data_IF_086016356422
#
_entry.id   IF_086016356422
#
_cell.length_a   1.000
_cell.length_b   1.000
_cell.length_c   1.000
_cell.angle_alpha   90.00
_cell.angle_beta   90.00
_cell.angle_gamma   90.00
#
_symmetry.space_group_name_H-M   'P 1'
#
loop_
_entity.id
_entity.type
_entity.pdbx_description
1 polymer ?
#
# COMPACT_ATOMS: atom_id res chain seq x y z
N UNK A 1 36.17 50.78 -13.74
CA UNK A 1 34.66 51.54 -13.40
C UNK A 1 33.65 50.65 -14.15
N UNK A 2 32.47 50.33 -13.44
CA UNK A 2 31.84 50.75 -12.38
C UNK A 2 31.14 49.58 -11.88
N UNK A 3 30.81 49.21 -10.87
CA UNK A 3 30.47 48.56 -9.56
C UNK A 3 28.91 48.87 -9.63
N UNK A 4 27.75 48.35 -10.49
CA UNK A 4 26.75 48.44 -9.82
C UNK A 4 25.84 46.95 -9.34
N UNK A 5 25.89 46.86 -8.15
CA UNK A 5 25.21 45.48 -7.54
C UNK A 5 23.65 46.27 -7.38
N UNK A 6 22.46 45.43 -7.85
CA UNK A 6 21.24 45.88 -8.28
C UNK A 6 20.92 44.63 -6.69
N UNK A 7 20.65 44.73 -5.35
CA UNK A 7 19.90 44.04 -4.70
C UNK A 7 18.74 43.85 -4.92
N UNK A 8 18.33 42.96 -5.46
CA UNK A 8 16.87 42.19 -4.81
C UNK A 8 16.95 40.91 -5.22
N UNK A 9 16.11 40.20 -4.59
CA UNK A 9 15.37 39.10 -4.21
C UNK A 9 15.87 37.94 -3.73
N UNK A 10 16.12 37.93 -1.99
CA UNK A 10 16.50 36.58 -1.54
C UNK A 10 15.67 35.31 -1.58
N UNK A 11 15.95 34.82 -2.37
CA UNK A 11 15.80 33.38 -3.05
C UNK A 11 16.45 32.77 -3.95
N UNK A 12 17.34 33.55 -4.81
CA UNK A 12 18.26 32.31 -5.51
C UNK A 12 19.81 32.89 -5.62
N UNK A 13 20.40 32.31 -5.10
CA UNK A 13 21.87 32.05 -5.19
C UNK A 13 22.40 31.53 -5.86
N UNK A 14 22.10 32.52 -7.25
CA UNK A 14 23.01 32.46 -8.52
C UNK A 14 24.12 33.84 -8.78
N UNK A 15 25.01 34.12 -8.48
CA UNK A 15 26.47 34.34 -8.87
C UNK A 15 26.97 34.34 -10.08
N UNK A 16 26.26 34.92 -11.18
CA UNK A 16 26.80 35.23 -12.36
C UNK A 16 28.39 35.90 -12.58
N UNK A 17 29.12 34.64 -12.74
CA UNK A 17 30.37 35.76 -13.16
C UNK A 17 30.53 35.66 -14.46
N UNK A 18 30.31 36.75 -15.28
CA UNK A 18 30.71 37.20 -16.78
C UNK A 18 32.18 37.13 -17.13
N UNK A 19 32.39 36.04 -17.45
CA UNK A 19 33.59 36.11 -18.52
C UNK A 19 33.66 35.76 -19.60
N UNK A 20 33.48 36.15 -20.58
CA UNK A 20 33.56 36.45 -21.82
C UNK A 20 34.26 35.24 -22.68
N UNK A 21 33.83 34.50 -23.51
CA UNK A 21 34.26 33.94 -24.52
C UNK A 21 34.26 32.17 -24.36
N UNK A 22 33.41 31.64 -24.62
CA UNK A 22 33.41 30.41 -24.59
C UNK A 22 32.22 29.39 -24.43
N UNK A 23 31.23 28.96 -25.63
CA UNK A 23 29.86 29.32 -25.35
C UNK A 23 29.53 27.60 -25.37
N UNK A 24 30.91 26.58 -25.14
CA UNK A 24 30.89 25.13 -25.35
C UNK A 24 30.60 24.63 -23.97
N UNK A 25 31.28 24.69 -22.82
CA UNK A 25 32.11 24.41 -21.52
C UNK A 25 31.32 24.81 -20.66
N UNK A 26 30.66 26.26 -20.86
CA UNK A 26 29.54 26.22 -19.64
C UNK A 26 28.31 25.56 -19.76
N UNK A 27 27.58 25.43 -20.23
CA UNK A 27 26.52 24.64 -20.65
C UNK A 27 26.51 22.88 -20.36
N UNK A 28 28.05 22.26 -20.09
CA UNK A 28 28.03 21.19 -20.29
C UNK A 28 28.39 21.38 -17.67
N UNK A 29 29.21 22.09 -17.78
CA UNK A 29 29.45 22.17 -16.18
C UNK A 29 28.08 22.65 -15.37
N UNK A 30 27.11 23.28 -16.14
CA UNK A 30 25.74 23.73 -15.62
C UNK A 30 24.81 22.42 -15.24
N UNK A 31 25.21 21.80 -16.28
CA UNK A 31 23.94 19.98 -16.97
C UNK A 31 24.77 19.33 -15.71
N UNK A 32 25.57 18.84 -15.23
CA UNK A 32 26.53 18.61 -14.61
C UNK A 32 26.38 18.87 -13.26
N UNK A 33 25.98 20.20 -12.72
CA UNK A 33 26.28 20.61 -11.56
C UNK A 33 24.67 20.13 -10.99
N UNK A 34 23.97 20.55 -11.68
CA UNK A 34 22.11 20.07 -11.67
C UNK A 34 22.01 18.92 -11.46
N UNK A 35 22.31 17.75 -12.09
CA UNK A 35 22.06 16.18 -12.18
C UNK A 35 22.50 15.91 -10.65
N UNK A 36 23.75 16.60 -9.64
CA UNK A 36 24.63 16.29 -9.01
C UNK A 36 23.63 16.29 -7.61
N UNK A 37 23.27 17.68 -7.72
CA UNK A 37 22.65 18.26 -6.77
C UNK A 37 20.84 17.91 -6.57
N UNK A 38 20.55 17.37 -7.95
CA UNK A 38 19.12 16.48 -7.72
C UNK A 38 19.31 15.22 -7.30
N UNK A 39 20.32 14.15 -7.44
CA UNK A 39 20.78 13.18 -6.62
C UNK A 39 21.08 13.20 -5.33
N UNK A 40 21.57 14.28 -4.67
CA UNK A 40 21.59 14.67 -3.32
C UNK A 40 20.16 14.96 -2.69
N UNK A 41 19.67 15.88 -3.22
CA UNK A 41 18.19 15.69 -2.38
C UNK A 41 17.28 14.79 -2.70
N UNK A 42 17.10 13.62 -3.53
CA UNK A 42 16.59 12.50 -4.07
C UNK A 42 17.09 11.29 -2.47
N UNK A 43 18.53 11.15 -2.20
CA UNK A 43 19.35 10.29 -1.22
C UNK A 43 18.13 11.11 0.17
N UNK A 44 18.75 12.41 0.49
CA UNK A 44 18.12 12.93 1.29
C UNK A 44 16.42 12.73 1.61
N UNK A 45 16.17 12.59 0.90
CA UNK A 45 14.71 12.25 0.89
C UNK A 45 13.63 11.09 0.98
N UNK A 46 15.03 10.33 0.69
CA UNK A 46 15.08 8.81 0.51
C UNK A 46 15.38 8.45 2.20
N UNK A 47 16.19 9.31 2.58
CA UNK A 47 16.98 8.78 4.41
C UNK A 47 15.70 9.45 4.91
N UNK A 48 15.20 10.30 4.80
CA UNK A 48 13.94 11.01 5.84
C UNK A 48 13.00 9.97 5.76
N UNK A 49 12.13 9.59 4.51
CA UNK A 49 11.42 8.34 4.34
C UNK A 49 11.43 7.10 5.11
N UNK A 50 13.00 6.99 5.12
CA UNK A 50 13.40 5.21 5.87
C UNK A 50 13.16 5.77 7.07
N UNK A 51 13.72 7.14 7.87
CA UNK A 51 13.54 7.37 9.24
C UNK A 51 12.20 7.39 9.45
N UNK A 52 11.35 7.66 9.17
CA UNK A 52 10.38 8.04 9.44
C UNK A 52 8.88 6.82 9.30
N UNK A 53 9.45 5.70 8.38
CA UNK A 53 9.08 4.22 8.13
C UNK A 53 9.41 3.24 9.00
N UNK A 54 11.00 3.75 9.84
CA UNK A 54 11.49 2.95 11.15
C UNK A 54 10.93 3.10 12.50
N UNK A 55 10.64 4.78 12.16
CA UNK A 55 9.33 5.47 13.31
C UNK A 55 8.51 4.57 13.50
N UNK A 56 7.31 4.79 12.51
CA UNK A 56 6.26 4.03 12.22
C UNK A 56 5.95 2.59 13.23
N UNK A 57 6.96 1.69 12.49
CA UNK A 57 7.38 0.57 12.94
C UNK A 57 7.91 0.55 14.17
N UNK A 58 8.52 1.15 14.80
CA UNK A 58 8.80 1.31 16.32
C UNK A 58 7.38 1.67 16.76
N UNK A 59 6.86 2.56 16.57
CA UNK A 59 5.39 3.26 17.30
C UNK A 59 4.27 1.80 17.38
N UNK A 60 4.38 1.34 16.25
CA UNK A 60 3.47 0.07 16.23
C UNK A 60 4.14 -1.21 17.05
N UNK A 61 5.30 -1.44 17.20
CA UNK A 61 5.41 -2.83 17.82
C UNK A 61 5.21 -2.32 19.03
N UNK A 62 5.74 -0.95 20.20
CA UNK A 62 5.44 -0.35 21.19
C UNK A 62 3.48 -0.33 21.42
N UNK A 63 2.76 -0.20 20.70
CA UNK A 63 1.32 -0.60 20.90
C UNK A 63 0.92 -1.37 20.97
N UNK A 64 1.19 -2.46 19.99
CA UNK A 64 0.79 -4.13 19.97
C UNK A 64 1.59 -4.45 21.36
N UNK A 65 3.13 -4.40 22.02
CA UNK A 65 3.07 -4.73 22.82
C UNK A 65 2.67 -4.58 24.38
N UNK A 66 2.42 -3.23 24.05
CA UNK A 66 1.33 -2.57 25.55
C UNK A 66 0.21 -3.01 24.87
N UNK A 67 -0.77 -3.21 23.87
CA UNK A 67 -1.99 -3.82 23.88
C UNK A 67 -2.08 -5.47 24.35
N UNK A 68 -0.79 -6.25 24.06
CA UNK A 68 -1.42 -7.22 23.99
C UNK A 68 -0.74 -7.29 26.24
N UNK A 69 -0.24 -6.71 26.83
CA UNK A 69 -0.19 -6.64 27.96
C UNK A 69 -1.09 -6.59 28.66
N UNK A 70 -1.93 -5.29 28.45
CA UNK A 70 -3.37 -4.49 28.84
C UNK A 70 -4.47 -5.92 28.83
N UNK A 71 -4.29 -7.14 27.96
CA UNK A 71 -5.56 -8.06 27.91
C UNK A 71 -5.60 -8.38 28.69
N UNK A 72 -6.54 -8.51 29.70
CA UNK A 72 -6.63 -9.62 31.01
C UNK A 72 -6.99 -11.05 30.51
N UNK A 73 -5.93 -11.60 31.29
CA UNK A 73 -6.06 -13.24 31.37
C UNK A 73 -4.42 -13.49 31.59
N UNK A 74 -4.17 -15.11 32.28
CA UNK A 74 -2.40 -15.40 32.36
C UNK A 74 -2.82 -16.27 30.44
N UNK A 75 -1.60 -15.61 30.14
CA UNK A 75 -1.29 -15.84 28.34
C UNK A 75 -0.99 -17.48 28.43
N UNK A 76 0.26 -17.86 30.08
CA UNK A 76 0.38 -19.20 30.14
C UNK A 76 -0.53 -20.23 30.82
N UNK A 77 -1.67 -19.97 31.40
CA UNK A 77 -2.72 -20.68 31.44
C UNK A 77 -3.50 -21.53 30.56
N UNK A 78 -3.74 -20.38 29.46
CA UNK A 78 -4.24 -20.50 27.80
C UNK A 78 -3.41 -21.38 27.57
N UNK A 79 -2.13 -20.64 26.95
CA UNK A 79 -1.19 -21.69 26.42
C UNK A 79 -0.92 -23.21 26.58
N UNK A 80 -0.96 -23.77 27.92
CA UNK A 80 -0.70 -25.10 28.88
C UNK A 80 -2.55 -25.45 29.26
N UNK A 81 -2.95 -24.74 29.37
CA UNK A 81 -4.40 -25.28 28.82
C UNK A 81 -4.86 -25.79 30.76
N UNK A 82 -5.89 -26.10 30.83
CA UNK A 82 -6.47 -26.32 31.92
C UNK A 82 -6.15 -27.32 33.45
N UNK A 83 -5.54 -28.55 32.24
CA UNK A 83 -4.81 -29.63 32.87
C UNK A 83 -3.18 -29.50 33.57
N UNK A 84 -2.70 -27.94 33.00
CA UNK A 84 -1.47 -27.73 33.28
C UNK A 84 -1.09 -27.67 35.09
N UNK A 85 -0.32 -28.31 35.46
CA UNK A 85 0.33 -28.23 36.50
C UNK A 85 1.01 -27.14 37.25
N UNK A 86 0.95 -26.65 38.58
CA UNK A 86 1.71 -25.12 38.60
C UNK A 86 2.84 -25.05 38.37
N UNK A 87 3.87 -26.15 38.58
CA UNK A 87 5.09 -26.14 38.30
C UNK A 87 5.09 -26.38 36.95
N UNK A 88 4.49 -27.13 36.12
CA UNK A 88 4.70 -26.65 34.19
C UNK A 88 4.80 -24.85 34.02
N UNK A 89 3.34 -24.32 34.74
CA UNK A 89 2.87 -22.67 34.29
C UNK A 89 4.36 -22.11 34.77
N UNK A 90 4.65 -22.33 36.26
CA UNK A 90 6.05 -21.46 36.64
C UNK A 90 6.79 -22.12 36.12
N UNK A 91 7.63 -23.38 35.66
CA UNK A 91 8.72 -23.29 34.59
C UNK A 91 8.46 -22.57 33.00
N UNK A 92 6.95 -22.33 32.37
CA UNK A 92 6.69 -21.82 31.56
C UNK A 92 6.98 -20.24 31.33
N UNK A 93 6.71 -19.31 32.35
CA UNK A 93 6.50 -18.36 33.01
C UNK A 93 8.25 -17.77 33.01
N UNK A 94 8.92 -18.77 33.47
CA UNK A 94 10.25 -18.26 33.99
C UNK A 94 11.17 -18.56 32.29
N UNK A 95 10.74 -19.75 31.45
CA UNK A 95 11.30 -19.85 30.17
C UNK A 95 10.92 -18.61 29.21
N UNK A 96 9.41 -18.27 29.59
CA UNK A 96 9.25 -17.08 28.45
C UNK A 96 9.60 -15.62 28.84
N UNK A 97 10.05 -15.63 30.29
CA UNK A 97 10.34 -14.61 30.73
C UNK A 97 9.42 -13.46 31.58
N UNK A 98 8.11 -13.97 31.43
CA UNK A 98 6.90 -13.12 31.65
C UNK A 98 7.35 -12.46 33.20
N UNK A 99 7.88 -12.98 33.93
CA UNK A 99 7.95 -12.62 35.24
C UNK A 99 8.84 -11.44 35.78
N UNK A 100 9.52 -11.13 34.57
CA UNK A 100 10.30 -10.09 34.32
C UNK A 100 9.97 -8.86 34.37
N UNK A 101 10.18 -7.69 34.86
CA UNK A 101 9.72 -6.43 34.62
C UNK A 101 9.55 -6.23 33.18
N UNK A 102 8.68 -5.19 32.71
CA UNK A 102 8.11 -5.16 31.30
C UNK A 102 9.00 -4.16 30.74
N UNK A 103 9.57 -3.66 31.55
CA UNK A 103 10.98 -2.70 30.71
C UNK A 103 12.05 -3.94 29.99
N UNK A 104 11.97 -4.88 30.66
CA UNK A 104 13.34 -5.82 30.49
C UNK A 104 12.34 -7.03 28.99
N UNK A 105 11.37 -7.13 29.15
CA UNK A 105 10.61 -7.90 28.29
C UNK A 105 10.19 -6.96 27.65
N UNK A 106 9.84 -5.90 27.01
CA UNK A 106 10.26 -4.76 26.14
C UNK A 106 11.36 -4.88 25.16
N UNK A 107 12.70 -5.06 25.74
CA UNK A 107 13.74 -4.72 25.53
C UNK A 107 13.98 -5.94 24.51
N UNK A 108 13.91 -7.13 25.18
CA UNK A 108 13.91 -8.66 25.02
C UNK A 108 13.51 -8.92 23.83
N UNK A 109 11.78 -8.26 23.82
CA UNK A 109 10.77 -8.18 22.41
C UNK A 109 11.11 -7.64 21.21
N UNK A 110 12.03 -6.46 21.34
CA UNK A 110 12.45 -5.40 20.45
C UNK A 110 13.91 -6.08 19.80
N UNK A 111 14.89 -6.62 20.75
CA UNK A 111 15.89 -7.19 20.47
C UNK A 111 15.04 -8.41 19.35
N UNK A 112 14.75 -9.41 20.02
CA UNK A 112 14.37 -10.55 19.33
C UNK A 112 14.17 -10.28 17.68
N UNK A 113 12.66 -9.22 18.06
CA UNK A 113 12.58 -8.85 16.23
C UNK A 113 13.31 -8.52 15.39
N UNK A 114 14.55 -7.24 16.30
CA UNK A 114 15.79 -6.88 15.29
C UNK A 114 16.86 -8.01 14.88
N UNK A 115 16.58 -9.60 15.59
CA UNK A 115 17.65 -10.14 15.22
C UNK A 115 16.16 -11.51 14.36
N UNK A 116 14.94 -10.87 13.69
CA UNK A 116 14.11 -11.64 12.97
C UNK A 116 13.01 -12.92 13.75
N UNK A 117 13.71 -12.86 15.08
CA UNK A 117 13.24 -13.91 15.63
C UNK A 117 11.66 -13.17 16.46
N UNK A 118 10.66 -13.59 15.63
CA UNK A 118 9.06 -13.25 16.25
C UNK A 118 8.24 -13.70 17.02
N UNK A 119 9.17 -14.68 17.41
CA UNK A 119 9.15 -15.74 18.51
C UNK A 119 8.33 -17.18 18.03
N UNK A 120 7.77 -18.10 18.97
CA UNK A 120 7.07 -19.21 18.66
C UNK A 120 5.56 -19.05 18.53
N UNK A 121 4.70 -20.09 18.06
CA UNK A 121 3.49 -20.29 18.28
C UNK A 121 3.23 -21.05 19.50
N UNK A 122 1.74 -20.91 20.27
CA UNK A 122 1.95 -21.47 22.02
C UNK A 122 1.52 -22.91 21.70
N UNK A 123 1.06 -23.14 21.08
CA UNK A 123 -0.04 -24.48 20.30
C UNK A 123 0.94 -25.14 19.81
N UNK A 124 1.60 -25.10 18.83
CA UNK A 124 2.35 -25.53 17.52
C UNK A 124 3.56 -25.63 18.05
N UNK A 125 4.42 -25.09 18.54
CA UNK A 125 5.53 -24.73 18.58
C UNK A 125 6.57 -24.11 17.61
N UNK A 126 5.78 -24.19 16.20
CA UNK A 126 6.13 -23.35 15.24
C UNK A 126 7.09 -21.78 15.30
N UNK A 127 7.95 -21.70 14.78
CA UNK A 127 8.61 -20.24 14.36
C UNK A 127 7.53 -19.44 13.88
N UNK A 128 7.11 -18.61 14.16
CA UNK A 128 5.72 -17.67 14.04
C UNK A 128 6.41 -16.57 12.52
N UNK A 129 7.58 -16.68 12.05
CA UNK A 129 8.12 -16.31 10.78
C UNK A 129 7.68 -17.04 10.05
N UNK A 130 7.63 -18.67 10.19
CA UNK A 130 7.56 -19.39 9.37
C UNK A 130 5.37 -19.78 8.77
N UNK A 131 5.11 -19.56 10.13
CA UNK A 131 3.74 -19.49 10.01
C UNK A 131 3.64 -18.18 9.29
N UNK A 132 3.61 -17.32 8.97
CA UNK A 132 3.72 -15.97 8.43
C UNK A 132 3.80 -15.95 7.12
N UNK A 133 5.27 -16.60 7.15
CA UNK A 133 5.66 -16.51 5.55
C UNK A 133 4.86 -17.81 4.39
N UNK A 134 4.11 -18.44 5.09
CA UNK A 134 3.84 -19.49 4.18
C UNK A 134 2.06 -18.51 4.13
N UNK A 135 1.54 -17.86 5.39
CA UNK A 135 0.47 -17.06 4.66
C UNK A 135 0.67 -16.04 3.78
N UNK A 136 1.68 -15.12 3.96
CA UNK A 136 1.98 -13.91 3.06
C UNK A 136 1.86 -13.83 1.85
N UNK A 137 2.06 -14.55 1.00
CA UNK A 137 1.99 -14.85 -0.41
C UNK A 137 0.42 -14.75 -1.07
N UNK A 138 -0.52 -15.17 -0.07
CA UNK A 138 -2.20 -15.36 -0.79
C UNK A 138 -2.22 -14.10 -0.19
N UNK A 139 -2.12 -13.17 0.49
CA UNK A 139 -2.34 -12.00 1.10
C UNK A 139 -1.94 -10.81 -0.47
N UNK A 140 -0.49 -11.22 -0.22
CA UNK A 140 -0.20 -10.48 -1.18
C UNK A 140 -0.85 -10.32 -2.85
N UNK A 141 -0.78 -11.88 -3.19
CA UNK A 141 -1.90 -12.35 -4.64
C UNK A 141 -3.31 -11.56 -4.56
N UNK A 142 -3.81 -11.93 -3.53
CA UNK A 142 -5.12 -11.21 -3.59
C UNK A 142 -5.02 -9.50 -3.65
N UNK A 143 -4.47 -9.01 -2.78
CA UNK A 143 -4.07 -7.06 -3.23
C UNK A 143 -3.55 -6.78 -4.45
N UNK A 144 -2.68 -7.59 -5.48
CA UNK A 144 -2.25 -7.45 -6.28
C UNK A 144 -3.43 -7.61 -7.48
N UNK A 145 -3.75 -8.57 -7.05
CA UNK A 145 -5.17 -9.13 -8.09
C UNK A 145 -6.35 -7.93 -8.23
N UNK A 146 -6.82 -7.64 -6.77
CA UNK A 146 -7.48 -6.88 -6.54
C UNK A 146 -7.25 -5.10 -6.82
N UNK A 147 -5.97 -4.98 -7.02
CA UNK A 147 -5.51 -3.91 -7.29
C UNK A 147 -5.26 -3.68 -8.89
N UNK A 148 -5.10 -5.06 -9.65
CA UNK A 148 -4.66 -4.94 -10.97
C UNK A 148 -6.27 -4.39 -11.71
N UNK A 149 -7.01 -5.33 -11.38
CA UNK A 149 -8.00 -4.98 -12.28
C UNK A 149 -8.97 -3.86 -11.40
N UNK A 150 -8.69 -3.19 -10.16
CA UNK A 150 -9.89 -2.04 -10.18
C UNK A 150 -8.63 -0.69 -10.95
N UNK A 151 -7.59 -1.01 -11.05
CA UNK A 151 -6.57 -0.03 -11.94
C UNK A 151 -6.68 0.14 -12.95
N UNK A 152 -7.00 -1.41 -13.72
CA UNK A 152 -7.30 -1.08 -15.30
C UNK A 152 -8.66 -0.78 -15.31
N UNK A 153 -10.00 -1.35 -14.60
CA UNK A 153 -10.99 -1.07 -15.26
C UNK A 153 -11.33 0.78 -14.57
N UNK A 154 -10.90 0.79 -13.87
CA UNK A 154 -11.09 2.47 -12.45
C UNK A 154 -10.35 3.64 -13.95
N UNK A 155 -9.29 3.18 -14.71
CA UNK A 155 -8.93 4.18 -15.20
C UNK A 155 -9.62 4.31 -17.00
N UNK A 156 -9.96 3.13 -17.90
CA UNK A 156 -10.83 2.85 -18.45
C UNK A 156 -12.27 3.74 -18.37
N UNK A 157 -12.77 3.59 -17.03
CA UNK A 157 -14.35 4.08 -16.69
C UNK A 157 -13.48 5.67 -16.60
N UNK A 158 -12.79 6.36 -15.83
CA UNK A 158 -12.53 7.19 -15.75
C UNK A 158 -11.92 8.11 -16.89
N UNK A 159 -10.94 7.88 -17.98
CA UNK A 159 -10.92 8.17 -18.97
C UNK A 159 -12.33 8.17 -20.22
N UNK A 160 -12.83 7.21 -20.14
CA UNK A 160 -13.86 7.21 -21.02
C UNK A 160 -15.43 8.19 -20.80
N UNK A 161 -15.34 8.24 -19.49
CA UNK A 161 -16.68 9.51 -18.53
C UNK A 161 -16.05 10.87 -19.07
N UNK A 162 -14.96 11.12 -18.87
CA UNK A 162 -13.75 12.42 -18.86
C UNK A 162 -14.44 12.73 -20.78
N UNK A 163 -13.69 12.07 -21.69
CA UNK A 163 -14.04 11.73 -22.90
C UNK A 163 -15.36 12.12 -23.44
N UNK A 164 -16.69 11.57 -22.67
CA UNK A 164 -18.12 11.87 -23.27
C UNK A 164 -18.62 12.48 -22.19
N UNK A 165 -17.26 13.68 -21.42
CA UNK A 165 -18.27 15.10 -20.43
C UNK A 165 -20.33 15.16 -20.66
N UNK A 166 -20.75 15.39 -19.60
CA UNK A 166 -21.55 15.83 -19.44
C UNK A 166 -22.72 14.74 -20.38
N UNK A 167 -22.25 13.41 -21.00
CA UNK A 167 -23.19 12.39 -21.08
C UNK A 167 -24.09 11.72 -20.31
N UNK A 168 -24.90 11.22 -21.02
CA UNK A 168 -25.98 10.15 -19.77
C UNK A 168 -24.95 9.02 -19.33
N UNK A 169 -23.86 8.48 -19.95
CA UNK A 169 -22.95 7.65 -19.83
C UNK A 169 -21.98 8.21 -18.40
N UNK A 170 -21.41 9.32 -18.44
CA UNK A 170 -20.87 9.50 -17.68
C UNK A 170 -21.63 9.58 -16.39
N UNK A 171 -22.78 10.38 -16.67
CA UNK A 171 -23.76 10.73 -15.32
C UNK A 171 -24.19 8.93 -14.57
N UNK A 172 -24.10 7.98 -15.37
CA UNK A 172 -24.53 6.65 -14.98
C UNK A 172 -23.11 6.36 -14.24
N UNK A 173 -21.60 6.23 -15.41
CA UNK A 173 -20.62 5.93 -14.17
C UNK A 173 -20.46 6.90 -13.45
N UNK A 174 -20.44 7.96 -13.05
CA UNK A 174 -20.69 8.93 -11.95
C UNK A 174 -21.45 7.84 -10.55
N UNK A 175 -22.63 7.88 -10.76
CA UNK A 175 -23.25 7.11 -10.14
C UNK A 175 -22.70 6.16 -9.53
N UNK A 176 -22.44 4.96 -10.06
CA UNK A 176 -21.96 3.73 -9.94
C UNK A 176 -20.88 3.93 -9.10
N UNK A 177 -19.70 4.69 -9.56
CA UNK A 177 -18.28 4.84 -8.56
C UNK A 177 -19.22 5.31 -7.54
N UNK A 178 -19.89 6.44 -7.21
CA UNK A 178 -19.86 6.95 -5.90
C UNK A 178 -20.81 5.80 -5.27
N UNK A 179 -21.58 5.10 -5.64
CA UNK A 179 -22.39 3.81 -5.30
C UNK A 179 -20.96 2.58 -4.54
N UNK A 180 -20.35 2.35 -5.59
CA UNK A 180 -19.09 1.52 -5.54
C UNK A 180 -18.19 1.96 -4.24
N UNK A 181 -17.67 3.15 -3.92
CA UNK A 181 -17.16 4.07 -2.98
C UNK A 181 -18.09 3.65 -1.69
N UNK A 182 -18.88 3.82 -1.68
CA UNK A 182 -20.08 3.70 -0.26
C UNK A 182 -20.07 2.86 0.06
N UNK A 183 -20.05 1.24 -0.52
CA UNK A 183 -20.23 0.40 0.16
C UNK A 183 -19.14 -0.35 0.97
N UNK A 184 -18.94 -0.72 2.26
CA UNK A 184 -18.01 -1.23 2.26
C UNK A 184 -17.46 -2.61 1.75
N UNK A 185 -16.02 -2.80 1.41
CA UNK A 185 -15.76 -4.29 1.10
C UNK A 185 -16.17 -5.00 1.68
N UNK A 186 -16.36 -5.48 2.69
CA UNK A 186 -16.90 -6.43 3.71
C UNK A 186 -18.41 -6.94 2.95
N UNK A 187 -19.45 -5.71 3.37
CA UNK A 187 -20.61 -5.95 2.41
C UNK A 187 -20.46 -6.63 1.15
N UNK A 188 -19.49 -5.71 0.27
CA UNK A 188 -19.57 -6.40 -1.10
C UNK A 188 -18.84 -7.82 -1.26
N UNK A 189 -18.67 -8.57 -0.10
CA UNK A 189 -17.92 -9.73 -0.02
C UNK A 189 -18.61 -10.70 0.28
N UNK A 190 -19.74 -10.27 1.30
CA UNK A 190 -21.00 -11.06 1.29
C UNK A 190 -21.91 -10.92 0.35
N UNK A 191 -22.32 -10.35 0.41
CA UNK A 191 -23.50 -9.92 -0.97
C UNK A 191 -22.55 -10.94 -2.56
N UNK A 192 -20.99 -10.78 -2.56
CA UNK A 192 -20.94 -11.43 -3.84
C UNK A 192 -21.09 -13.11 -3.05
N UNK A 193 -20.59 -13.20 -2.23
CA UNK A 193 -20.21 -14.85 -2.10
C UNK A 193 -22.24 -15.44 -1.65
N UNK A 194 -22.87 -14.68 -1.73
CA UNK A 194 -24.12 -14.97 -1.39
C UNK A 194 -24.73 -14.88 -2.97
N UNK A 195 -24.31 -14.38 -3.65
CA UNK A 195 -24.62 -14.01 -5.31
C UNK A 195 -24.27 -15.21 -6.24
N UNK A 196 -22.69 -15.22 -6.39
CA UNK A 196 -22.40 -15.75 -7.15
C UNK A 196 -21.58 -17.32 -6.73
N UNK A 197 -21.82 -17.52 -5.40
CA UNK A 197 -21.24 -18.99 -4.65
C UNK A 197 -22.42 -19.71 -4.14
N UNK A 198 -23.76 -19.32 -3.74
CA UNK A 198 -24.17 -19.77 -2.79
C UNK A 198 -25.76 -19.70 -3.71
N UNK A 199 -25.97 -18.96 -4.32
CA UNK A 199 -27.38 -18.54 -5.03
C UNK A 199 -27.17 -19.36 -6.74
N UNK A 200 -26.00 -18.54 -7.55
CA UNK A 200 -25.95 -18.65 -8.52
C UNK A 200 -24.64 -19.78 -9.21
N UNK A 201 -24.26 -20.16 -7.72
CA UNK A 201 -23.23 -21.80 -7.91
C UNK A 201 -22.32 -21.55 -9.34
N UNK A 202 -21.90 -20.65 -9.79
CA UNK A 202 -20.92 -20.30 -10.63
C UNK A 202 -19.72 -19.93 -10.35
N UNK A 203 -19.25 -19.58 -9.05
CA UNK A 203 -17.62 -19.68 -8.80
C UNK A 203 -17.86 -20.39 -7.07
N UNK A 204 -16.61 -20.82 -6.47
CA UNK A 204 -16.24 -21.31 -5.41
C UNK A 204 -16.55 -20.62 -4.47
N UNK A 205 -17.37 -20.77 -3.46
CA UNK A 205 -17.52 -19.97 -2.43
C UNK A 205 -16.63 -20.24 -1.18
N UNK A 206 -15.33 -20.79 -0.83
CA UNK A 206 -14.34 -20.40 0.09
C UNK A 206 -12.68 -20.96 -0.49
N UNK A 207 -12.01 -20.74 0.19
CA UNK A 207 -10.50 -21.30 0.07
C UNK A 207 -9.68 -20.74 -0.80
N UNK A 208 -8.30 -21.52 -1.16
CA UNK A 208 -7.69 -21.13 -2.12
C UNK A 208 -8.12 -21.57 -3.21
N UNK A 209 -8.43 -23.13 -3.58
CA UNK A 209 -8.60 -23.65 -4.49
C UNK A 209 -7.14 -24.57 -3.94
N UNK A 210 -7.20 -26.03 -5.15
CA UNK A 210 -6.39 -27.17 -5.25
C UNK A 210 -4.74 -26.28 -5.35
N UNK A 211 -3.84 -27.02 -4.61
CA UNK A 211 -2.39 -26.73 -4.68
C UNK A 211 -2.22 -27.71 -6.23
N UNK A 212 -1.30 -26.10 -6.99
CA UNK A 212 -1.07 -26.77 -8.34
C UNK A 212 -1.88 -26.61 -9.75
N UNK A 213 -3.31 -26.41 -9.20
CA UNK A 213 -4.33 -26.15 -10.14
C UNK A 213 -4.63 -24.38 -10.39
N UNK A 214 -3.82 -23.85 -11.33
CA UNK A 214 -3.88 -22.80 -10.84
C UNK A 214 -5.20 -21.82 -11.40
N UNK A 215 -5.81 -22.63 -12.42
CA UNK A 215 -7.39 -22.43 -12.90
C UNK A 215 -7.99 -22.21 -11.67
N UNK A 216 -8.26 -23.22 -11.30
CA UNK A 216 -8.78 -23.58 -9.89
C UNK A 216 -8.41 -22.17 -8.55
N UNK A 217 -7.12 -22.26 -8.67
CA UNK A 217 -6.63 -20.56 -7.56
C UNK A 217 -7.22 -19.33 -7.81
N UNK A 218 -6.83 -19.27 -9.85
CA UNK A 218 -7.76 -18.18 -9.91
C UNK A 218 -9.24 -17.93 -9.90
N UNK A 219 -10.20 -19.06 -10.09
CA UNK A 219 -11.60 -18.62 -9.78
C UNK A 219 -11.58 -18.67 -8.25
N UNK A 220 -11.42 -18.68 -7.25
CA UNK A 220 -11.22 -19.04 -6.18
C UNK A 220 -10.55 -17.37 -5.85
N UNK A 221 -9.75 -16.81 -6.50
CA UNK A 221 -9.41 -15.05 -6.34
C UNK A 221 -10.20 -14.46 -6.95
N UNK A 222 -11.71 -14.62 -7.66
CA UNK A 222 -12.38 -13.62 -8.44
C UNK A 222 -13.26 -12.50 -7.33
N UNK A 223 -13.91 -13.55 -6.89
CA UNK A 223 -14.78 -13.16 -5.76
C UNK A 223 -14.21 -12.35 -4.90
N UNK A 224 -13.05 -12.52 -4.01
CA UNK A 224 -12.24 -11.63 -3.01
C UNK A 224 -11.85 -10.44 -3.43
N UNK A 225 -11.02 -11.09 -4.98
CA UNK A 225 -10.52 -9.91 -5.36
C UNK A 225 -11.46 -8.54 -5.95
N UNK A 226 -12.69 -9.13 -6.75
CA UNK A 226 -13.82 -8.16 -6.93
C UNK A 226 -14.94 -7.41 -5.68
N UNK A 227 -14.86 -8.17 -4.37
CA UNK A 227 -14.99 -7.33 -3.60
C UNK A 227 -13.97 -6.27 -2.83
N UNK A 228 -12.72 -6.86 -2.74
CA UNK A 228 -11.37 -5.58 -2.49
C UNK A 228 -11.65 -4.37 -3.20
N UNK A 229 -11.38 -4.94 -4.16
CA UNK A 229 -11.40 -4.09 -5.56
C UNK A 229 -12.37 -3.24 -5.67
N UNK A 230 -13.34 -3.21 -5.58
CA UNK A 230 -14.50 -2.88 -6.18
C UNK A 230 -14.58 -1.00 -5.31
N UNK A 231 -14.54 -0.73 -4.61
CA UNK A 231 -14.77 0.94 -4.51
C UNK A 231 -13.33 1.27 -4.56
N UNK A 232 -12.00 0.78 -5.02
CA UNK A 232 -11.18 1.39 -5.38
C UNK A 232 -11.67 1.45 -7.05
N UNK A 233 -12.03 0.99 -7.68
CA UNK A 233 -12.39 1.21 -9.07
C UNK A 233 -12.89 2.63 -9.28
N UNK A 234 -14.09 2.96 -8.65
CA UNK A 234 -14.82 4.04 -8.05
C UNK A 234 -13.78 5.41 -7.49
N UNK A 235 -13.12 5.03 -7.38
CA UNK A 235 -11.90 6.39 -6.69
C UNK A 235 -10.81 6.58 -7.58
N UNK A 236 -10.16 5.61 -8.10
CA UNK A 236 -9.30 5.82 -9.60
C UNK A 236 -10.51 6.19 -10.69
N UNK A 237 -11.21 5.49 -10.98
CA UNK A 237 -12.31 6.40 -11.99
C UNK A 237 -12.67 7.84 -11.41
N UNK A 238 -13.09 8.16 -10.91
CA UNK A 238 -13.56 9.71 -10.57
C UNK A 238 -11.80 10.20 -10.59
N UNK A 239 -10.73 10.17 -10.04
CA UNK A 239 -9.68 10.88 -10.21
C UNK A 239 -8.77 10.79 -11.36
N UNK A 240 -9.31 9.32 -12.31
CA UNK A 240 -8.52 9.55 -13.54
C UNK A 240 -9.60 11.02 -14.09
N UNK A 241 -10.80 10.83 -14.25
CA UNK A 241 -11.58 11.76 -15.39
C UNK A 241 -10.82 13.22 -14.44
N UNK A 242 -11.47 13.98 -13.20
CA UNK A 242 -10.48 14.83 -13.01
C UNK A 242 -9.34 15.30 -13.85
N UNK A 243 -8.59 14.73 -13.25
CA UNK A 243 -7.08 14.82 -14.43
C UNK A 243 -6.94 15.23 -15.92
N UNK A 244 -8.09 13.95 -16.38
CA UNK A 244 -8.37 13.81 -17.72
C UNK A 244 -8.67 15.28 -17.88
N UNK A 245 -9.93 15.89 -17.64
CA UNK A 245 -10.93 17.15 -17.92
C UNK A 245 -9.84 18.06 -17.76
N UNK A 246 -8.89 18.15 -16.64
CA UNK A 246 -7.97 19.15 -16.79
C UNK A 246 -6.91 19.56 -17.45
N UNK A 247 -6.41 17.87 -18.09
CA UNK A 247 -4.83 18.09 -18.95
C UNK A 247 -5.90 18.47 -20.23
N UNK A 248 -7.12 17.79 -20.94
CA UNK A 248 -8.21 18.04 -21.90
C UNK A 248 -8.12 19.47 -22.31
N UNK A 249 -8.14 20.53 -21.10
CA UNK A 249 -8.08 22.36 -21.22
C UNK A 249 -6.98 22.73 -21.14
N UNK A 250 -5.66 21.77 -21.65
CA UNK A 250 -4.38 22.41 -21.87
C UNK A 250 -4.13 22.92 -23.04
N UNK A 251 -3.04 23.68 -23.32
CA UNK A 251 -2.52 24.43 -24.67
C UNK A 251 -1.74 23.79 -25.63
N UNK A 252 -1.49 22.88 -25.07
CA UNK A 252 -0.60 21.35 -25.68
C UNK A 252 -1.54 20.70 -26.65
N UNK A 253 -2.74 20.32 -25.87
CA UNK A 253 -4.07 19.12 -26.29
C UNK A 253 -4.57 20.42 -27.44
N UNK A 254 -4.57 21.56 -27.21
CA UNK A 254 -5.16 22.49 -28.27
C UNK A 254 -4.29 22.74 -29.41
N UNK A 255 -2.90 22.80 -29.39
CA UNK A 255 -2.12 22.90 -30.21
C UNK A 255 -2.18 21.53 -31.11
N UNK A 256 -1.83 20.32 -30.55
CA UNK A 256 -1.91 18.91 -31.05
C UNK A 256 -3.28 18.79 -32.07
N UNK A 257 -4.33 19.10 -31.85
CA UNK A 257 -5.35 19.71 -32.29
C UNK A 257 -5.47 20.12 -33.50
N UNK A 258 -4.76 21.50 -33.39
CA UNK A 258 -4.87 22.30 -34.58
C UNK A 258 -3.76 21.94 -35.96
N UNK A 259 -2.61 20.79 -35.11
CA UNK A 259 -1.58 19.73 -35.79
C UNK A 259 -2.52 19.01 -36.46
N UNK A 260 -3.85 18.27 -36.48
CA UNK A 260 -4.76 18.20 -37.65
C UNK A 260 -4.22 16.71 -36.79
N UNK A 261 -3.39 15.83 -35.54
CA UNK A 261 -3.91 14.53 -34.68
C UNK A 261 -5.12 14.28 -34.46
N UNK A 262 -5.28 12.83 -34.58
CA UNK A 262 -6.71 12.29 -34.73
C UNK A 262 -6.93 12.14 -32.96
N UNK A 263 -8.11 12.26 -32.61
CA UNK A 263 -8.55 12.46 -31.47
C UNK A 263 -7.98 11.08 -30.07
N UNK A 264 -8.37 10.37 -30.81
CA UNK A 264 -7.75 9.21 -30.54
C UNK A 264 -6.30 9.26 -29.92
N UNK A 265 -5.38 9.58 -30.92
CA UNK A 265 -3.98 9.79 -30.48
C UNK A 265 -3.39 10.55 -29.29
N UNK A 266 -4.80 11.72 -29.44
CA UNK A 266 -4.73 12.76 -28.46
C UNK A 266 -4.87 12.24 -27.06
N UNK A 267 -5.83 11.26 -26.81
CA UNK A 267 -5.99 11.20 -25.66
C UNK A 267 -5.50 10.37 -25.04
N UNK A 268 -4.85 9.18 -25.96
CA UNK A 268 -4.11 7.48 -25.36
C UNK A 268 -3.00 7.97 -24.93
N UNK A 269 -2.11 9.39 -25.81
CA UNK A 269 -0.79 9.52 -25.87
C UNK A 269 -0.22 10.72 -25.46
N UNK A 270 -0.96 11.97 -25.56
CA UNK A 270 -0.78 12.89 -24.87
C UNK A 270 -1.77 12.82 -23.79
N UNK A 271 -3.03 13.06 -23.08
CA UNK A 271 -3.42 13.41 -22.35
C UNK A 271 -3.46 12.08 -21.02
N UNK A 272 -3.76 10.71 -21.45
CA UNK A 272 -3.54 10.21 -20.58
C UNK A 272 -2.52 10.04 -20.19
N UNK A 273 -1.12 10.16 -20.74
CA UNK A 273 0.17 10.06 -19.78
C UNK A 273 0.42 10.88 -19.09
N UNK A 274 -0.38 12.10 -19.15
CA UNK A 274 -0.10 13.21 -17.80
C UNK A 274 -1.20 12.80 -17.09
N UNK A 275 -2.32 12.33 -17.05
CA UNK A 275 -3.56 12.78 -16.43
C UNK A 275 -3.20 11.33 -15.30
N UNK A 276 -2.81 10.26 -15.80
CA UNK A 276 -2.45 9.01 -15.16
C UNK A 276 -1.70 8.83 -13.89
N UNK A 277 -0.61 10.37 -13.99
CA UNK A 277 0.49 10.66 -12.74
C UNK A 277 -0.49 10.81 -11.00
N UNK A 278 -1.41 11.57 -10.95
CA UNK A 278 -1.73 11.24 -9.52
C UNK A 278 -2.53 9.79 -9.17
N UNK A 279 -2.56 9.16 -10.20
CA UNK A 279 -3.38 7.64 -10.20
C UNK A 279 -2.01 7.02 -9.90
N UNK A 280 -1.28 6.93 -9.95
CA UNK A 280 0.14 6.04 -9.55
C UNK A 280 -0.03 6.29 -8.22
N UNK A 281 0.18 7.78 -7.84
CA UNK A 281 0.58 8.41 -5.97
C UNK A 281 -1.30 7.31 -5.18
N UNK A 282 -2.13 7.82 -5.85
CA UNK A 282 -3.25 6.86 -5.40
C UNK A 282 -2.82 5.34 -5.39
N UNK A 283 -2.76 4.47 -6.30
CA UNK A 283 -2.43 3.11 -6.40
C UNK A 283 -1.71 2.65 -4.89
N UNK A 284 0.11 3.49 -4.77
CA UNK A 284 0.60 3.09 -3.89
C UNK A 284 -0.13 3.13 -2.58
N UNK A 285 -0.74 4.46 -2.14
CA UNK A 285 -1.66 4.21 -1.27
C UNK A 285 -2.33 3.26 -0.78
N UNK A 286 -3.40 3.13 -2.35
CA UNK A 286 -4.38 2.02 -2.20
C UNK A 286 -4.03 0.86 -1.88
N UNK A 287 -2.41 0.06 -2.40
CA UNK A 287 -2.19 -1.34 -1.72
C UNK A 287 -1.74 -1.31 -0.16
N UNK A 288 -1.84 0.17 0.09
CA UNK A 288 -1.29 0.02 2.13
C UNK A 288 -2.94 -0.21 2.29
N UNK A 289 -4.43 0.57 2.30
CA UNK A 289 -5.26 0.38 2.42
C UNK A 289 -6.15 -1.15 1.72
N UNK A 290 -5.66 -1.58 0.76
CA UNK A 290 -5.81 -3.26 0.70
C UNK A 290 -5.54 -4.04 1.30
N UNK A 291 -4.51 -4.08 1.76
CA UNK A 291 -3.53 -5.05 3.12
C UNK A 291 -5.26 -5.44 4.26
N UNK A 292 -5.24 -3.98 4.94
CA UNK A 292 -5.81 -3.43 5.79
C UNK A 292 -7.49 -4.07 5.38
N UNK A 293 -7.85 -4.01 4.18
CA UNK A 293 -9.24 -4.77 3.73
C UNK A 293 -8.96 -6.08 3.14
N UNK A 294 -8.21 -6.78 2.95
CA UNK A 294 -8.28 -7.83 2.45
C UNK A 294 -8.33 -9.22 3.89
N UNK A 295 -7.72 -8.53 4.86
CA UNK A 295 -8.33 -9.43 6.48
C UNK A 295 -9.93 -9.89 6.38
N UNK A 296 -10.82 -8.64 6.03
CA UNK A 296 -11.95 -8.93 5.19
C UNK A 296 -12.82 -10.02 4.75
N UNK A 297 -12.08 -10.17 3.24
CA UNK A 297 -12.39 -10.95 2.01
C UNK A 297 -11.78 -12.22 2.54
N UNK A 298 -10.22 -12.41 3.25
CA UNK A 298 -10.04 -13.53 3.82
C UNK A 298 -11.01 -14.46 4.76
N UNK A 299 -11.58 -13.66 5.75
CA UNK A 299 -12.54 -14.24 6.43
C UNK A 299 -13.28 -14.68 5.85
N UNK A 300 -14.29 -13.72 4.88
CA UNK A 300 -15.58 -14.48 4.60
C UNK A 300 -15.51 -15.51 3.32
N UNK A 301 -14.65 -15.20 2.86
CA UNK A 301 -13.99 -16.50 1.62
C UNK A 301 -13.23 -17.51 2.52
N UNK A 302 -13.12 -17.84 3.56
CA UNK A 302 -12.16 -18.83 4.24
C UNK A 302 -11.09 -18.92 3.98
N UNK A 303 -10.16 -17.65 3.05
CA UNK A 303 -9.37 -18.11 2.79
C UNK A 303 -7.82 -17.59 3.48
N UNK A 304 -6.63 -18.82 3.08
CA UNK A 304 -5.52 -18.48 3.75
C UNK A 304 -5.18 -16.95 3.37
N UNK A 305 -4.62 -16.56 4.34
CA UNK A 305 -4.06 -15.03 4.51
C UNK A 305 -3.54 -14.49 5.74
N UNK A 306 -2.85 -13.62 5.94
CA UNK A 306 -2.29 -12.91 7.02
C UNK A 306 -3.28 -12.11 8.09
N UNK A 307 -4.22 -11.66 7.08
CA UNK A 307 -5.46 -11.00 7.78
C UNK A 307 -6.84 -12.45 8.72
N UNK A 308 -7.01 -13.30 8.32
CA UNK A 308 -7.15 -14.38 8.48
C UNK A 308 -6.30 -14.83 9.53
N UNK A 309 -5.27 -15.57 9.41
CA UNK A 309 -4.38 -15.64 10.51
C UNK A 309 -3.98 -15.13 11.62
N UNK A 310 -4.46 -13.48 11.54
CA UNK A 310 -4.50 -12.64 13.30
C UNK A 310 -5.82 -12.79 13.52
N UNK A 311 -6.95 -13.02 12.89
CA UNK A 311 -8.27 -13.11 13.13
C UNK A 311 -8.31 -14.52 13.88
N UNK A 312 -8.20 -15.24 13.49
CA UNK A 312 -8.02 -16.70 14.36
C UNK A 312 -7.54 -16.71 15.39
N UNK A 313 -5.83 -16.41 15.48
CA UNK A 313 -4.92 -16.30 16.32
C UNK A 313 -5.37 -15.72 17.52
N UNK A 314 -6.36 -14.33 17.38
CA UNK A 314 -6.78 -13.34 18.28
C UNK A 314 -7.99 -13.81 19.05
N UNK A 315 -8.90 -15.17 18.37
CA UNK A 315 -10.00 -15.94 18.88
C UNK A 315 -9.20 -16.71 19.96
N UNK A 316 -8.23 -17.12 19.01
CA UNK A 316 -7.11 -18.50 20.24
C UNK A 316 -6.75 -18.05 20.84
N UNK A 317 -6.43 -16.81 21.53
CA UNK A 317 -5.35 -15.65 22.70
C UNK A 317 -3.93 -16.20 21.89
N UNK A 318 -3.69 -16.20 21.04
CA UNK A 318 -1.80 -16.56 20.50
C UNK A 318 -1.51 -15.59 20.57
N UNK A 319 -1.34 -14.56 21.42
CA UNK A 319 -0.22 -13.21 21.51
C UNK A 319 0.49 -13.33 20.29
N UNK A 320 1.87 -14.06 20.47
CA UNK A 320 2.90 -14.49 19.95
C UNK A 320 2.89 -13.92 18.34
N UNK A 321 2.06 -15.23 18.03
CA UNK A 321 1.42 -14.97 16.48
C UNK A 321 0.69 -13.43 15.77
N UNK A 322 0.12 -13.46 16.88
CA UNK A 322 -0.84 -12.32 16.33
C UNK A 322 0.26 -11.12 16.15
N UNK A 323 0.98 -11.22 17.44
CA UNK A 323 1.97 -9.24 17.24
C UNK A 323 3.06 -9.92 15.69
N UNK A 324 3.71 -10.80 15.50
CA UNK A 324 4.41 -11.52 14.27
C UNK A 324 3.39 -10.55 13.11
N UNK A 325 2.50 -11.15 13.02
CA UNK A 325 1.77 -11.14 11.73
C UNK A 325 1.36 -9.80 11.56
N UNK A 326 0.99 -9.06 12.74
CA UNK A 326 0.64 -7.37 12.72
C UNK A 326 1.88 -7.06 12.55
N UNK A 327 3.26 -7.44 12.80
CA UNK A 327 4.32 -6.24 12.80
C UNK A 327 4.59 -6.73 11.32
N UNK A 328 4.65 -7.95 10.69
CA UNK A 328 4.74 -7.94 9.32
C UNK A 328 4.06 -7.44 8.34
N UNK A 329 2.72 -7.47 8.41
CA UNK A 329 1.75 -6.50 7.58
C UNK A 329 2.11 -5.27 7.77
N UNK A 330 2.54 -4.77 9.11
CA UNK A 330 2.69 -3.45 9.17
C UNK A 330 4.09 -2.36 8.19
N UNK A 331 4.99 -3.87 8.30
CA UNK A 331 6.20 -3.66 7.38
C UNK A 331 5.79 -3.73 5.75
N UNK A 332 5.09 -4.60 6.11
CA UNK A 332 4.76 -4.70 4.39
C UNK A 332 3.98 -3.52 3.74
N UNK A 333 2.57 -2.94 4.76
CA UNK A 333 2.35 -1.31 4.27
C UNK A 333 3.31 -0.54 4.25
N UNK A 334 4.69 -0.14 5.20
CA UNK A 334 5.13 0.98 5.71
C UNK A 334 6.01 0.64 4.02
N UNK A 335 7.07 -0.67 3.66
CA UNK A 335 7.07 -0.69 2.24
C UNK A 335 6.69 -0.67 1.35
N UNK A 336 5.09 -0.53 1.20
CA UNK A 336 4.63 -0.35 0.20
C UNK A 336 4.49 0.81 -0.23
N UNK A 337 4.28 1.78 0.81
CA UNK A 337 4.07 3.16 0.69
C UNK A 337 5.34 3.69 0.46
N UNK A 338 6.81 3.31 0.75
CA UNK A 338 8.20 3.81 0.70
C UNK A 338 8.50 3.72 -1.06
N UNK A 339 7.66 2.50 -1.67
CA UNK A 339 8.05 2.42 -2.77
C UNK A 339 7.12 3.46 -3.70
N UNK A 340 6.08 3.43 -3.13
CA UNK A 340 5.30 4.37 -3.83
C UNK A 340 5.69 5.87 -3.85
N UNK A 341 6.14 6.37 -2.71
CA UNK A 341 6.81 7.94 -2.62
C UNK A 341 7.63 7.58 -4.01
N UNK A 342 8.44 6.72 -3.71
CA UNK A 342 10.16 6.56 -4.78
C UNK A 342 9.50 6.46 -5.96
N UNK A 343 8.15 6.01 -6.69
CA UNK A 343 7.57 6.05 -7.74
C UNK A 343 7.20 7.66 -8.62
N UNK A 344 6.93 8.00 -6.85
CA UNK A 344 6.16 9.27 -7.28
C UNK A 344 7.16 10.39 -7.53
N UNK A 345 8.11 10.34 -6.87
CA UNK A 345 9.36 11.26 -6.82
C UNK A 345 9.84 11.05 -8.38
N UNK A 346 10.15 9.86 -8.82
CA UNK A 346 10.41 9.36 -10.23
C UNK A 346 9.62 10.21 -11.16
N UNK A 347 8.27 10.04 -11.19
CA UNK A 347 7.38 10.21 -12.09
C UNK A 347 6.98 11.89 -11.81
N UNK A 348 7.31 12.38 -10.89
CA UNK A 348 6.76 14.08 -10.99
C UNK A 348 7.78 14.77 -10.90
N UNK A 349 8.34 15.00 -11.83
CA UNK A 349 9.27 16.46 -11.43
C UNK A 349 9.08 17.70 -10.89
N UNK A 350 7.87 17.98 -10.36
CA UNK A 350 7.69 18.98 -9.34
C UNK A 350 7.90 18.83 -8.17
N UNK A 351 7.68 17.92 -7.86
CA UNK A 351 7.96 17.24 -6.66
C UNK A 351 9.28 17.07 -6.58
N UNK A 352 10.57 16.95 -7.28
CA UNK A 352 11.64 16.70 -7.34
C UNK A 352 12.24 18.14 -7.45
N UNK A 353 11.54 19.33 -7.94
CA UNK A 353 12.04 20.59 -7.61
C UNK A 353 11.59 21.53 -5.98
N UNK A 354 10.64 20.47 -5.08
CA UNK A 354 10.39 21.21 -3.91
C UNK A 354 10.77 20.36 -2.99
N UNK A 355 11.97 19.51 -3.09
CA UNK A 355 12.45 18.36 -2.31
C UNK A 355 14.07 19.57 -2.12
#
# INVERSE_FOLDING_TARGET
MARSCIKENRARNVCTIGLGGGSGREGTARIIADQSGGNLKMWAYFLKRLGLSIAIIAVAMSILFVITHMIPGDPVSIALGPRATTSMKEEYRARMGIDLPVYIQYGRFVSNVLQGNLGQDVFSGLSVLDIVKRQLPHTVVLVCVAIGWSATLGIILGCFSAVRRNSILDRIIGVITVGAIAIPSFVVSLYALLIFAVTLRVLPALGAGESGDIIDQLKHLVLPGFALGLGWVGYIARLVRASMLEVMGENFIRAARAYGLPERKIIARYALKIAIVPTVTLLGVGIGNMLSGALFAEIVFARPGIGKLIYDMVLMRNYPVVQGAVLVTTALFVVSALIADMVNSYLDPRVRANL
#
